data_IF_552538253186
#
_entry.id   IF_552538253186
#
_cell.length_a   1.000
_cell.length_b   1.000
_cell.length_c   1.000
_cell.angle_alpha   90.00
_cell.angle_beta   90.00
_cell.angle_gamma   90.00
#
_symmetry.space_group_name_H-M   'P 1'
#
loop_
_entity.id
_entity.type
_entity.pdbx_description
1 polymer ?
#
# COMPACT_ATOMS: atom_id res chain seq x y z
N UNK A 1 9.98 -16.75 17.35
CA UNK A 1 9.20 -17.74 16.33
C UNK A 1 8.24 -18.76 17.16
N UNK A 2 8.77 -18.72 18.81
CA UNK A 2 8.23 -20.63 19.30
C UNK A 2 7.00 -20.02 19.60
N UNK A 3 6.35 -19.02 20.36
CA UNK A 3 4.79 -18.61 20.93
C UNK A 3 3.78 -18.64 20.15
N UNK A 4 3.57 -18.47 19.01
CA UNK A 4 2.82 -18.93 17.85
C UNK A 4 2.58 -20.64 17.37
N UNK A 5 3.79 -21.11 17.85
CA UNK A 5 3.72 -22.59 17.68
C UNK A 5 3.28 -23.85 18.51
N UNK A 6 3.37 -23.07 20.15
CA UNK A 6 3.01 -23.45 21.33
C UNK A 6 1.20 -23.24 20.82
N UNK A 7 0.79 -22.41 20.95
CA UNK A 7 -1.06 -21.60 20.91
C UNK A 7 -1.42 -22.67 19.72
N UNK A 8 -0.77 -22.63 18.70
CA UNK A 8 -1.48 -23.84 17.80
C UNK A 8 -1.50 -25.06 18.25
N UNK A 9 -0.33 -25.41 18.59
CA UNK A 9 -0.85 -26.79 19.20
C UNK A 9 -1.59 -26.84 20.35
N UNK A 10 -1.92 -25.88 21.13
CA UNK A 10 -2.89 -25.85 22.16
C UNK A 10 -3.96 -25.67 21.94
N UNK A 11 -4.80 -25.45 20.77
CA UNK A 11 -5.99 -25.52 20.09
C UNK A 11 -5.92 -26.36 19.04
N UNK A 12 -5.41 -27.65 19.28
CA UNK A 12 -5.11 -28.52 18.17
C UNK A 12 -5.67 -28.10 16.58
N UNK A 13 -4.78 -27.29 16.41
CA UNK A 13 -5.09 -26.72 14.60
C UNK A 13 -4.09 -27.06 14.12
N UNK A 14 -3.55 -28.14 13.31
CA UNK A 14 -2.61 -28.77 12.04
C UNK A 14 -1.76 -27.62 11.69
N UNK A 15 -0.76 -27.69 11.91
CA UNK A 15 0.23 -26.52 11.41
C UNK A 15 0.94 -27.73 9.97
N UNK A 16 0.83 -26.93 8.99
CA UNK A 16 0.66 -27.31 7.41
C UNK A 16 3.22 -27.69 7.43
N UNK A 17 2.91 -28.85 6.68
CA UNK A 17 4.60 -29.31 6.47
C UNK A 17 5.56 -28.48 5.91
N UNK A 18 6.43 -28.03 6.33
CA UNK A 18 7.48 -27.06 5.68
C UNK A 18 7.55 -27.01 3.94
N UNK A 19 7.27 -26.55 3.24
CA UNK A 19 7.31 -26.54 1.81
C UNK A 19 5.74 -26.97 1.03
N UNK A 20 4.93 -26.60 2.16
CA UNK A 20 3.25 -27.09 1.91
C UNK A 20 3.02 -25.58 0.97
N UNK A 21 3.49 -24.33 0.83
CA UNK A 21 3.21 -23.44 0.39
C UNK A 21 3.35 -23.22 -1.60
N UNK A 22 4.99 -24.13 -1.15
CA UNK A 22 5.63 -24.49 -2.53
C UNK A 22 5.14 -25.50 -3.58
N UNK A 23 4.18 -26.55 -2.58
CA UNK A 23 3.71 -27.36 -3.85
C UNK A 23 2.29 -26.86 -3.79
N UNK A 24 1.81 -26.30 -2.84
CA UNK A 24 0.50 -25.25 -3.49
C UNK A 24 0.62 -24.37 -4.96
N UNK A 25 1.75 -23.50 -5.32
CA UNK A 25 2.11 -22.77 -5.87
C UNK A 25 2.52 -23.76 -6.93
N UNK A 26 2.94 -24.77 -7.43
CA UNK A 26 2.95 -25.72 -8.37
C UNK A 26 1.75 -26.58 -8.83
N UNK A 27 0.68 -26.60 -8.25
CA UNK A 27 -0.43 -26.88 -8.22
C UNK A 27 -0.33 -28.66 -7.89
N UNK A 28 0.30 -29.20 -7.63
CA UNK A 28 0.45 -30.52 -6.86
C UNK A 28 -0.66 -30.57 -5.96
N UNK A 29 -1.15 -32.31 -6.33
CA UNK A 29 -2.22 -32.74 -5.06
C UNK A 29 -1.79 -32.83 -3.50
N UNK A 30 -2.42 -31.96 -2.56
CA UNK A 30 -1.90 -32.06 -1.49
C UNK A 30 -3.02 -32.36 -0.75
N UNK A 31 -2.24 -33.25 0.54
CA UNK A 31 -3.64 -33.96 0.98
C UNK A 31 -3.51 -33.38 2.54
N UNK A 32 -4.64 -32.81 2.97
CA UNK A 32 -5.04 -32.18 3.65
C UNK A 32 -5.30 -33.03 5.17
N UNK A 33 -4.82 -32.83 6.12
CA UNK A 33 -5.23 -33.82 7.13
C UNK A 33 -6.26 -33.15 7.92
N UNK A 34 -7.53 -33.78 8.00
CA UNK A 34 -8.89 -33.67 8.56
C UNK A 34 -9.01 -32.83 9.81
N UNK A 35 -9.72 -31.73 9.70
CA UNK A 35 -9.90 -31.35 11.19
C UNK A 35 -10.75 -32.27 12.07
N UNK A 36 -10.37 -31.35 13.66
CA UNK A 36 -11.05 -32.61 14.19
C UNK A 36 -12.26 -31.73 14.71
N UNK A 37 -13.27 -32.96 14.97
CA UNK A 37 -14.92 -32.68 15.51
C UNK A 37 -14.94 -31.69 16.45
N UNK A 38 -15.86 -30.97 16.28
CA UNK A 38 -15.68 -29.74 16.40
C UNK A 38 -16.70 -29.89 17.99
N UNK A 39 -16.18 -29.14 19.08
CA UNK A 39 -16.41 -29.71 20.25
C UNK A 39 -17.97 -28.79 20.49
N UNK A 40 -18.70 -30.24 21.28
CA UNK A 40 -20.34 -29.84 22.07
C UNK A 40 -20.17 -28.59 22.38
N UNK A 41 -20.37 -27.10 21.92
CA UNK A 41 -20.64 -25.74 22.66
C UNK A 41 -20.24 -24.71 21.73
N UNK A 42 -19.64 -25.37 20.46
CA UNK A 42 -19.34 -24.23 19.82
C UNK A 42 -20.64 -23.34 18.91
N UNK A 43 -20.76 -22.50 19.57
CA UNK A 43 -22.22 -21.19 18.94
C UNK A 43 -21.54 -20.90 17.64
N UNK A 44 -22.42 -20.77 16.52
CA UNK A 44 -22.63 -20.62 15.37
C UNK A 44 -21.02 -20.10 14.29
N UNK A 45 -20.78 -20.79 13.16
CA UNK A 45 -19.60 -19.91 13.25
C UNK A 45 -19.69 -18.18 12.87
N UNK A 46 -18.87 -17.83 13.19
CA UNK A 46 -18.26 -16.22 12.85
C UNK A 46 -18.74 -16.01 11.43
N UNK A 47 -19.46 -15.45 10.88
CA UNK A 47 -19.44 -15.41 9.06
C UNK A 47 -18.64 -13.87 9.42
N UNK A 48 -17.38 -13.87 8.98
CA UNK A 48 -16.72 -12.38 9.16
C UNK A 48 -17.28 -11.75 7.37
N UNK A 49 -18.16 -11.30 8.11
CA UNK A 49 -18.97 -9.94 6.81
C UNK A 49 -17.97 -8.73 6.89
N UNK A 50 -17.38 -9.02 5.13
CA UNK A 50 -16.29 -8.55 4.73
C UNK A 50 -16.98 -6.99 4.72
N UNK A 51 -18.33 -6.55 4.11
CA UNK A 51 -19.09 -5.43 4.44
C UNK A 51 -18.57 -4.64 4.82
N UNK A 52 -18.80 -4.48 6.27
CA UNK A 52 -18.38 -3.46 7.79
C UNK A 52 -16.70 -3.34 7.74
N UNK A 53 -16.73 -2.49 6.81
CA UNK A 53 -14.97 -1.57 6.82
C UNK A 53 -15.39 -0.32 6.76
N UNK A 54 -15.66 0.21 7.45
CA UNK A 54 -16.05 1.48 7.97
C UNK A 54 -15.63 1.92 9.30
N UNK A 55 -14.54 2.08 10.36
CA UNK A 55 -14.00 1.81 11.52
C UNK A 55 -12.86 1.94 11.85
N UNK A 56 -12.05 3.54 11.92
CA UNK A 56 -10.63 3.90 11.97
C UNK A 56 -9.81 2.57 13.39
N UNK A 57 -8.93 2.12 12.66
CA UNK A 57 -8.04 1.93 14.24
C UNK A 57 -7.23 2.38 13.51
N UNK A 58 -6.62 3.79 14.05
CA UNK A 58 -5.40 4.19 14.52
C UNK A 58 -4.66 2.81 14.89
N UNK A 59 -3.40 2.13 14.30
CA UNK A 59 -2.16 1.45 14.67
C UNK A 59 -1.35 2.53 14.76
N UNK A 60 -0.80 3.12 15.84
CA UNK A 60 0.34 3.72 16.22
C UNK A 60 1.57 2.24 16.08
N UNK A 61 2.19 2.84 14.62
CA UNK A 61 3.34 2.23 14.46
C UNK A 61 4.61 2.44 15.33
N UNK A 62 4.98 1.26 16.30
CA UNK A 62 5.65 1.31 17.13
C UNK A 62 7.05 1.26 16.26
N UNK A 63 7.61 2.12 15.70
CA UNK A 63 8.45 2.45 15.13
C UNK A 63 9.94 1.48 15.37
N UNK A 64 9.99 0.60 15.37
CA UNK A 64 11.28 -0.17 16.25
C UNK A 64 12.36 -0.30 14.62
N UNK A 65 13.22 0.82 14.93
CA UNK A 65 14.36 1.02 13.79
C UNK A 65 15.40 -0.80 13.99
N UNK A 66 14.77 -1.32 12.86
CA UNK A 66 16.56 -2.04 12.27
C UNK A 66 17.24 -1.51 11.86
N UNK A 67 18.70 -1.21 12.79
CA UNK A 67 19.60 -0.95 12.78
C UNK A 67 20.44 -2.14 12.04
N UNK A 68 20.66 -1.46 10.79
CA UNK A 68 21.33 -2.39 9.77
C UNK A 68 22.97 -2.07 9.66
N UNK A 69 23.83 -2.74 10.66
CA UNK A 69 25.37 -2.60 10.67
C UNK A 69 26.01 -3.25 9.63
N UNK A 70 26.78 -2.70 8.76
CA UNK A 70 28.01 -2.89 7.52
C UNK A 70 28.19 -4.44 8.18
N UNK A 71 27.60 -5.77 7.43
CA UNK A 71 28.80 -7.12 7.95
C UNK A 71 29.93 -6.86 6.99
N UNK A 72 30.85 -7.13 7.24
CA UNK A 72 32.29 -7.53 6.67
C UNK A 72 31.75 -8.49 5.76
N UNK A 73 32.54 -8.61 4.59
CA UNK A 73 33.07 -9.66 3.76
C UNK A 73 34.27 -10.03 4.03
N UNK A 74 34.26 -11.80 4.45
CA UNK A 74 35.26 -12.57 4.34
C UNK A 74 36.14 -12.95 3.32
N UNK A 75 37.12 -12.54 3.48
CA UNK A 75 38.14 -12.95 2.25
C UNK A 75 37.68 -14.38 1.75
N UNK A 76 37.96 -14.82 0.12
CA UNK A 76 38.12 -15.39 -0.26
C UNK A 76 39.36 -15.92 -0.41
N UNK A 77 40.09 -16.99 0.19
CA UNK A 77 41.10 -18.24 -0.26
C UNK A 77 40.80 -18.59 -1.83
N UNK A 78 42.11 -19.09 -2.23
CA UNK A 78 42.37 -19.89 -3.34
C UNK A 78 42.22 -21.20 -3.14
N UNK A 79 41.24 -21.84 -4.11
CA UNK A 79 41.58 -23.07 -4.11
C UNK A 79 42.57 -23.37 -4.91
N UNK A 80 43.85 -24.11 -4.82
CA UNK A 80 44.79 -25.09 -5.66
C UNK A 80 44.23 -26.30 -6.81
N UNK A 81 45.08 -25.22 -7.88
CA UNK A 81 44.68 -26.52 -8.71
C UNK A 81 46.01 -27.14 -9.00
N UNK A 82 45.94 -28.66 -8.78
CA UNK A 82 46.67 -29.58 -9.79
C UNK A 82 47.76 -29.18 -10.54
N UNK A 83 49.21 -29.33 -9.96
CA UNK A 83 50.27 -29.68 -10.93
C UNK A 83 50.02 -30.51 -11.86
N UNK A 84 50.47 -29.41 -13.28
CA UNK A 84 50.25 -30.24 -14.52
C UNK A 84 51.94 -29.22 -15.16
N UNK A 85 53.02 -29.26 -15.50
CA UNK A 85 54.39 -29.63 -16.09
C UNK A 85 54.06 -28.60 -17.16
N UNK A 86 55.36 -27.32 -16.85
CA UNK A 86 55.48 -26.38 -18.08
C UNK A 86 56.30 -26.95 -18.82
N UNK A 87 55.97 -26.41 -20.39
CA UNK A 87 56.44 -26.68 -21.82
C UNK A 87 56.88 -25.69 -22.22
N UNK A 88 58.38 -25.15 -22.83
CA UNK A 88 58.61 -24.59 -23.04
C UNK A 88 57.90 -23.79 -24.30
N UNK A 89 57.73 -22.64 -24.89
CA UNK A 89 57.86 -22.15 -26.37
C UNK A 89 58.90 -21.70 -26.86
N UNK A 90 59.21 -22.68 -27.89
CA UNK A 90 60.46 -22.74 -29.09
C UNK A 90 60.30 -21.05 -29.49
N UNK A 91 61.13 -20.06 -29.53
CA UNK A 91 61.18 -18.94 -30.51
C UNK A 91 60.98 -19.31 -31.93
N UNK A 92 60.52 -18.02 -32.40
CA UNK A 92 60.59 -18.26 -34.14
C UNK A 92 60.29 -16.12 -34.16
N UNK A 93 61.31 -16.26 -35.73
CA UNK A 93 61.36 -14.68 -35.51
C UNK A 93 60.92 -13.54 -35.74
N UNK A 94 61.70 -12.28 -35.46
CA UNK A 94 61.27 -10.67 -35.57
C UNK A 94 60.62 -10.44 -36.67
N UNK A 95 60.02 -9.89 -37.25
CA UNK A 95 59.63 -8.66 -38.14
C UNK A 95 59.41 -7.61 -37.46
N UNK A 96 60.06 -6.47 -37.35
CA UNK A 96 59.67 -5.37 -36.96
C UNK A 96 58.55 -4.81 -37.68
N UNK A 97 57.26 -4.66 -37.11
CA UNK A 97 55.99 -3.71 -37.70
C UNK A 97 55.42 -3.21 -36.25
N UNK A 98 56.10 -2.80 -35.51
CA UNK A 98 55.87 -2.07 -34.62
C UNK A 98 55.78 -0.41 -34.94
N UNK A 99 54.16 -0.24 -34.96
CA UNK A 99 53.55 1.00 -35.35
C UNK A 99 52.20 0.75 -35.81
N UNK A 100 50.83 0.31 -35.22
CA UNK A 100 50.17 0.46 -36.13
C UNK A 100 49.01 0.14 -34.87
N UNK A 101 48.99 -1.21 -34.20
CA UNK A 101 48.18 -1.49 -33.22
C UNK A 101 48.01 -0.75 -31.71
N UNK A 102 49.33 -0.46 -31.76
CA UNK A 102 49.01 0.27 -30.06
C UNK A 102 48.21 1.83 -30.11
N UNK A 103 48.65 3.00 -31.28
CA UNK A 103 48.00 3.69 -31.41
C UNK A 103 46.28 4.21 -31.62
N UNK A 104 46.14 3.22 -31.93
CA UNK A 104 44.17 2.71 -32.11
C UNK A 104 43.72 2.47 -30.17
N UNK A 105 44.39 2.37 -29.79
CA UNK A 105 43.69 1.95 -28.10
C UNK A 105 44.05 3.18 -27.09
N UNK A 106 45.36 3.79 -27.60
CA UNK A 106 45.85 5.52 -26.94
C UNK A 106 44.74 6.48 -26.96
N UNK A 107 44.26 6.70 -28.08
CA UNK A 107 43.47 7.75 -28.86
C UNK A 107 42.16 7.28 -28.56
N UNK A 108 41.54 5.67 -28.55
CA UNK A 108 40.00 5.79 -28.00
C UNK A 108 39.88 5.59 -26.48
N UNK A 109 40.40 5.20 -25.81
CA UNK A 109 40.92 5.23 -24.24
C UNK A 109 39.81 6.35 -23.72
N UNK A 110 40.38 7.89 -24.01
CA UNK A 110 39.76 8.81 -23.77
C UNK A 110 38.18 8.78 -24.35
N UNK A 111 37.62 8.75 -25.43
CA UNK A 111 36.47 8.60 -25.52
C UNK A 111 35.52 7.38 -25.69
N UNK A 112 36.15 6.08 -24.85
CA UNK A 112 35.33 5.41 -24.17
C UNK A 112 34.92 6.04 -22.58
N UNK A 113 35.98 6.32 -21.85
CA UNK A 113 36.07 6.94 -20.74
C UNK A 113 34.44 8.45 -20.53
N UNK A 114 34.85 8.61 -21.39
CA UNK A 114 33.63 9.83 -22.12
C UNK A 114 32.29 8.77 -22.64
N UNK A 115 31.93 8.38 -23.42
CA UNK A 115 31.15 7.41 -23.53
C UNK A 115 30.52 6.90 -22.12
N UNK A 116 31.18 6.25 -21.27
CA UNK A 116 30.88 5.96 -19.99
C UNK A 116 30.24 6.67 -19.01
N UNK A 117 30.80 8.32 -18.81
CA UNK A 117 30.33 8.93 -18.26
C UNK A 117 28.71 9.57 -18.39
N UNK A 118 28.83 9.71 -19.54
CA UNK A 118 27.27 10.07 -20.57
C UNK A 118 26.48 8.86 -20.90
N UNK A 119 26.78 8.01 -20.91
CA UNK A 119 25.70 6.96 -20.40
C UNK A 119 25.50 6.86 -18.82
N UNK A 120 26.35 6.86 -17.76
CA UNK A 120 26.01 7.05 -16.51
C UNK A 120 25.35 8.49 -16.47
N UNK A 121 25.07 9.33 -17.22
CA UNK A 121 24.76 10.93 -16.64
C UNK A 121 23.28 10.20 -17.32
N UNK A 122 23.36 9.86 -18.67
CA UNK A 122 21.90 9.66 -19.39
C UNK A 122 20.84 8.67 -18.45
N UNK A 123 21.48 7.87 -17.50
CA UNK A 123 21.14 6.69 -16.69
C UNK A 123 20.66 7.75 -15.52
N UNK A 124 21.38 8.25 -14.90
CA UNK A 124 21.05 9.56 -13.56
C UNK A 124 20.01 10.29 -13.90
N UNK A 125 19.83 11.22 -15.71
CA UNK A 125 18.92 11.94 -16.17
C UNK A 125 17.70 11.17 -16.01
N UNK A 126 17.84 9.75 -16.93
CA UNK A 126 16.43 9.17 -16.56
C UNK A 126 15.84 8.36 -15.30
N UNK A 127 16.38 8.34 -14.12
CA UNK A 127 16.11 8.20 -12.87
C UNK A 127 15.83 9.03 -12.11
N UNK A 128 16.18 10.58 -12.58
CA UNK A 128 15.51 11.76 -12.28
C UNK A 128 14.08 11.78 -12.75
N UNK A 129 13.63 11.63 -13.81
CA UNK A 129 12.95 11.95 -14.86
C UNK A 129 11.63 10.91 -14.64
N UNK A 130 12.30 9.88 -13.98
CA UNK A 130 11.08 8.94 -13.62
C UNK A 130 10.42 8.90 -12.08
N UNK A 131 11.35 9.57 -11.27
CA UNK A 131 11.29 10.21 -10.12
C UNK A 131 10.10 11.34 -9.73
N UNK A 132 10.42 12.26 -10.87
CA UNK A 132 9.54 13.46 -11.16
C UNK A 132 8.19 12.74 -11.45
N UNK A 133 8.32 12.14 -12.59
CA UNK A 133 6.79 11.13 -13.08
C UNK A 133 6.21 10.76 -11.63
N UNK A 134 6.72 10.08 -11.24
CA UNK A 134 6.11 8.94 -10.24
C UNK A 134 5.92 9.87 -9.13
N UNK A 135 6.19 11.20 -8.63
CA UNK A 135 5.89 12.07 -7.47
C UNK A 135 4.85 13.10 -8.32
N UNK A 136 5.01 13.14 -9.28
CA UNK A 136 3.87 13.90 -10.21
C UNK A 136 2.48 13.22 -10.51
N UNK A 137 2.72 11.51 -10.58
CA UNK A 137 0.84 10.94 -10.33
C UNK A 137 1.16 11.04 -9.25
N UNK A 138 1.92 10.57 -8.25
CA UNK A 138 1.49 10.47 -7.10
C UNK A 138 0.22 11.23 -6.01
N UNK A 139 1.04 12.94 -6.46
CA UNK A 139 0.19 14.08 -6.28
C UNK A 139 -0.67 13.76 -6.87
N UNK A 140 -0.88 13.80 -8.37
CA UNK A 140 -2.35 13.49 -8.75
C UNK A 140 -3.36 12.92 -8.62
N UNK A 141 -3.24 11.34 -8.16
CA UNK A 141 -3.83 10.53 -7.69
C UNK A 141 -3.98 11.01 -6.15
N UNK A 142 -3.34 12.06 -4.97
CA UNK A 142 -4.00 13.16 -3.56
C UNK A 142 -4.91 13.66 -4.34
N UNK A 143 -4.62 13.98 -5.07
CA UNK A 143 -5.69 15.56 -4.97
C UNK A 143 -6.67 14.67 -6.14
N UNK A 144 -6.88 14.21 -6.65
CA UNK A 144 -8.25 13.24 -7.56
C UNK A 144 -8.81 12.72 -5.96
N UNK A 145 -7.98 12.33 -5.23
CA UNK A 145 -8.95 11.22 -4.03
C UNK A 145 -9.52 12.57 -3.24
N UNK A 146 -8.55 13.48 -3.04
CA UNK A 146 -8.88 14.24 -2.08
C UNK A 146 -10.52 15.29 -2.81
N UNK A 147 -10.37 15.57 -4.24
CA UNK A 147 -11.27 16.40 -4.72
C UNK A 147 -12.68 15.19 -4.38
N UNK A 148 -12.59 13.68 -5.37
CA UNK A 148 -13.71 12.77 -5.28
C UNK A 148 -14.17 13.26 -3.52
N UNK A 149 -13.43 13.17 -2.58
CA UNK A 149 -13.98 13.52 -0.87
C UNK A 149 -14.53 14.93 -1.27
N UNK A 150 -14.51 15.94 -1.47
CA UNK A 150 -14.48 17.16 -1.51
C UNK A 150 -16.63 17.23 -2.38
N UNK A 151 -16.51 16.67 -3.34
CA UNK A 151 -17.69 16.34 -3.73
C UNK A 151 -18.72 15.52 -3.43
N UNK A 152 -18.29 14.41 -2.69
CA UNK A 152 -19.31 13.51 -2.05
C UNK A 152 -19.73 14.93 -0.29
N UNK A 153 -18.83 15.72 -0.13
CA UNK A 153 -19.24 16.79 0.87
C UNK A 153 -20.36 17.59 0.14
N UNK A 154 -20.09 17.83 -0.83
CA UNK A 154 -20.94 18.94 -1.65
C UNK A 154 -22.43 18.20 -1.90
N UNK A 155 -22.24 17.18 -2.14
CA UNK A 155 -23.63 16.30 -2.77
C UNK A 155 -24.28 15.89 -1.31
N UNK A 156 -23.64 15.76 -0.04
CA UNK A 156 -24.39 15.48 1.40
C UNK A 156 -25.21 16.72 1.75
N UNK A 157 -23.86 17.82 1.52
CA UNK A 157 -24.59 19.46 2.18
C UNK A 157 -25.99 19.68 1.07
N UNK A 158 -26.02 19.34 -0.59
CA UNK A 158 -27.18 19.79 -1.19
C UNK A 158 -28.42 18.91 -0.58
N UNK A 159 -28.17 17.54 -0.39
CA UNK A 159 -29.17 16.29 0.18
C UNK A 159 -29.70 17.06 1.34
N UNK A 160 -28.94 17.79 2.30
CA UNK A 160 -29.50 18.25 3.46
C UNK A 160 -29.88 19.29 3.86
N UNK A 161 -29.86 20.37 2.42
CA UNK A 161 -30.58 21.26 1.59
C UNK A 161 -32.07 20.88 1.27
N UNK A 162 -32.17 19.93 0.93
CA UNK A 162 -33.58 19.57 0.25
C UNK A 162 -33.94 19.43 1.27
N UNK A 163 -33.39 18.70 2.34
CA UNK A 163 -34.62 18.08 3.88
C UNK A 163 -34.95 19.53 4.77
N UNK A 164 -33.60 20.67 4.73
CA UNK A 164 -34.30 21.89 5.42
C UNK A 164 -35.15 22.60 4.76
N UNK A 165 -35.27 22.25 2.94
CA UNK A 165 -36.54 23.32 2.95
C UNK A 165 -37.93 22.63 2.63
N UNK A 166 -37.60 21.06 2.35
CA UNK A 166 -38.93 19.63 2.75
C UNK A 166 -39.54 20.40 4.69
N UNK A 167 -38.67 20.61 5.46
CA UNK A 167 -39.33 20.85 6.86
C UNK A 167 -39.96 22.22 6.92
N UNK A 168 -39.26 23.01 6.63
CA UNK A 168 -39.66 24.50 6.04
C UNK A 168 -41.23 24.27 5.36
N UNK A 169 -41.31 24.02 4.22
CA UNK A 169 -42.71 23.52 3.71
C UNK A 169 -43.68 23.15 4.89
N UNK A 170 -42.97 21.69 5.01
CA UNK A 170 -44.27 21.25 6.13
C UNK A 170 -44.47 22.11 7.18
N UNK A 171 -43.52 22.82 7.86
CA UNK A 171 -44.06 23.86 9.02
C UNK A 171 -44.94 25.27 8.45
N UNK A 172 -44.87 25.52 6.90
CA UNK A 172 -45.65 26.58 6.07
C UNK A 172 -47.15 25.92 5.73
N UNK A 173 -47.58 24.14 6.41
CA UNK A 173 -48.57 23.47 6.14
C UNK A 173 -49.35 23.86 7.41
N UNK A 174 -50.83 24.29 7.00
CA UNK A 174 -51.75 24.56 8.20
C UNK A 174 -52.37 23.15 8.71
N UNK A 175 -50.99 22.61 9.55
CA UNK A 175 -51.76 21.71 9.96
C UNK A 175 -51.43 22.03 12.07
N UNK A 176 -52.39 21.40 12.54
CA UNK A 176 -52.22 21.66 13.95
C UNK A 176 -51.01 21.04 14.46
N UNK A 177 -49.65 21.80 15.06
CA UNK A 177 -48.60 21.36 15.86
C UNK A 177 -49.21 20.05 16.58
N UNK A 178 -50.10 20.56 17.15
CA UNK A 178 -50.47 19.50 18.69
C UNK A 178 -51.27 18.31 18.03
N UNK A 179 -51.19 18.04 16.54
CA UNK A 179 -51.68 16.63 15.96
C UNK A 179 -50.71 15.53 16.77
N UNK A 180 -51.67 14.37 17.36
CA UNK A 180 -50.68 13.04 17.37
C UNK A 180 -50.46 12.36 16.39
N UNK A 181 -49.53 11.93 15.86
CA UNK A 181 -49.63 10.60 14.96
C UNK A 181 -48.85 9.83 15.83
N UNK A 182 -49.16 8.45 16.23
CA UNK A 182 -48.32 7.68 16.78
C UNK A 182 -48.13 7.61 18.21
N UNK A 183 -48.35 8.57 18.83
CA UNK A 183 -48.04 9.11 19.82
C UNK A 183 -47.26 10.24 20.10
N UNK A 184 -46.60 10.92 19.03
CA UNK A 184 -45.74 11.94 19.49
C UNK A 184 -46.70 13.16 18.21
N UNK A 185 -46.46 14.04 18.67
CA UNK A 185 -47.17 15.61 17.95
C UNK A 185 -46.22 16.34 16.33
N UNK A 186 -46.81 16.69 15.63
CA UNK A 186 -46.67 16.76 14.26
C UNK A 186 -45.40 17.78 14.78
N UNK A 187 -45.09 18.65 16.08
CA UNK A 187 -44.09 19.08 16.54
C UNK A 187 -42.78 18.75 16.60
N UNK A 188 -43.31 17.73 17.61
CA UNK A 188 -41.58 16.67 17.78
C UNK A 188 -42.08 15.96 16.90
N UNK A 189 -42.13 15.10 15.94
CA UNK A 189 -41.73 14.96 14.60
C UNK A 189 -40.84 15.84 13.60
N UNK A 190 -41.09 17.20 13.78
CA UNK A 190 -40.70 18.06 12.86
C UNK A 190 -39.20 18.77 13.96
N UNK A 191 -39.12 18.98 15.19
CA UNK A 191 -37.91 18.41 16.35
C UNK A 191 -36.95 17.97 15.69
N UNK A 192 -37.48 16.39 15.69
CA UNK A 192 -36.43 15.37 15.43
C UNK A 192 -35.87 15.26 14.22
N UNK A 193 -36.88 16.08 12.97
CA UNK A 193 -35.48 16.14 11.83
C UNK A 193 -35.17 17.08 12.10
N UNK A 194 -34.99 18.42 12.54
CA UNK A 194 -34.05 19.42 12.62
C UNK A 194 -32.66 19.42 13.46
N UNK A 195 -33.10 17.96 14.46
CA UNK A 195 -32.16 17.69 15.64
C UNK A 195 -31.16 17.05 14.45
N UNK A 196 -31.35 15.81 13.64
CA UNK A 196 -30.78 14.81 12.51
C UNK A 196 -30.10 15.96 11.94
N UNK A 197 -30.90 17.02 11.38
CA UNK A 197 -30.06 18.33 10.22
C UNK A 197 -28.81 18.68 11.14
N UNK A 198 -29.04 19.18 12.04
CA UNK A 198 -27.55 19.49 12.75
C UNK A 198 -26.81 18.39 13.32
N UNK A 199 -26.95 17.02 13.13
CA UNK A 199 -25.89 16.36 13.37
C UNK A 199 -25.02 15.34 12.31
N UNK A 200 -25.77 15.78 10.98
CA UNK A 200 -25.58 15.59 10.07
C UNK A 200 -25.11 16.07 9.18
N UNK A 201 -24.76 17.51 9.26
CA UNK A 201 -24.32 19.30 8.91
C UNK A 201 -22.76 19.04 9.11
N UNK A 202 -21.83 18.87 8.39
CA UNK A 202 -20.80 18.82 8.36
C UNK A 202 -19.95 20.20 8.31
N UNK A 203 -20.65 21.45 8.53
CA UNK A 203 -20.21 22.90 8.78
C UNK A 203 -21.26 23.29 10.13
N UNK A 204 -21.78 22.28 10.79
CA UNK A 204 -21.75 23.03 12.27
C UNK A 204 -20.84 23.23 12.87
N UNK A 205 -20.06 22.24 12.70
CA UNK A 205 -18.51 21.74 13.43
C UNK A 205 -17.81 23.20 13.14
N UNK A 206 -17.38 23.88 12.30
CA UNK A 206 -16.57 24.48 11.17
C UNK A 206 -15.96 23.94 10.11
N UNK A 207 -15.80 25.01 9.36
CA UNK A 207 -15.20 24.36 8.02
C UNK A 207 -13.53 24.03 8.32
N UNK A 208 -12.74 24.20 9.26
CA UNK A 208 -11.74 23.51 9.65
C UNK A 208 -11.83 22.19 9.48
N UNK A 209 -12.89 21.73 10.05
CA UNK A 209 -13.07 19.97 10.52
C UNK A 209 -13.32 19.72 9.11
N UNK A 210 -13.90 20.49 7.99
CA UNK A 210 -14.10 20.05 6.74
C UNK A 210 -12.87 19.96 6.02
N UNK A 211 -12.06 20.75 5.82
CA UNK A 211 -10.86 20.89 5.24
C UNK A 211 -9.97 19.73 6.01
N UNK A 212 -9.96 19.78 7.35
CA UNK A 212 -9.00 18.60 7.99
C UNK A 212 -9.35 17.08 7.46
N UNK A 213 -10.72 17.06 7.05
CA UNK A 213 -11.42 15.20 6.70
C UNK A 213 -10.68 15.69 5.14
N UNK A 214 -10.77 16.27 4.53
CA UNK A 214 -9.70 16.21 2.92
C UNK A 214 -8.71 15.69 2.72
N UNK A 215 -7.73 16.58 4.05
CA UNK A 215 -6.57 16.45 4.07
C UNK A 215 -5.93 15.58 4.35
N UNK A 216 -7.02 14.56 4.94
CA UNK A 216 -6.82 13.41 5.82
C UNK A 216 -6.86 12.59 4.78
N UNK A 217 -7.37 12.47 3.22
CA UNK A 217 -6.88 11.68 2.51
C UNK A 217 -5.78 11.51 1.68
N UNK A 218 -5.74 10.22 1.61
CA UNK A 218 -4.16 9.32 0.83
C UNK A 218 -4.67 9.37 -0.85
N UNK A 219 -3.41 9.53 -1.48
CA UNK A 219 -3.47 8.25 -2.87
C UNK A 219 -3.73 6.72 -2.48
N UNK A 220 -4.21 6.30 -1.04
CA UNK A 220 -4.88 4.79 -1.31
C UNK A 220 -6.43 4.59 -0.53
N UNK A 221 -6.56 5.85 0.14
CA UNK A 221 -8.09 6.10 0.95
C UNK A 221 -8.94 5.68 -0.28
N UNK A 222 -9.14 6.12 -1.43
CA UNK A 222 -10.07 5.22 -2.31
C UNK A 222 -9.29 4.62 -3.42
N UNK A 223 -9.73 3.19 -3.48
CA UNK A 223 -9.29 2.41 -4.33
C UNK A 223 -10.31 2.26 -5.72
N UNK A 224 -9.60 2.22 -6.73
CA UNK A 224 -10.38 2.41 -8.11
C UNK A 224 -10.46 0.46 -8.62
#
# INVERSE_FOLDING_TARGET
MAVLTTLLRRADIPTPPAGYWMRKEFGKPVEQPSLPPTPSGCVEPLIWNTERRGGNRHLEQIKTELKVAPVARPGVQTPDSENKTPQPPKPRPSKPTTMTRVATFVAAGPLLVQQRKDREAAERERQLAEQRRYEEERRRKRDANRWRRFKEMAQDWRELATVRDFLATLRSMNVDPSTEIEGQSVAEWIAWGDNWLQRADPTVNGVDIVFRQIAAITDWTYRD
#
